data_IF_021314196425
#
_entry.id   IF_021314196425
#
_cell.length_a   1.000
_cell.length_b   1.000
_cell.length_c   1.000
_cell.angle_alpha   90.00
_cell.angle_beta   90.00
_cell.angle_gamma   90.00
#
_symmetry.space_group_name_H-M   'P 1'
#
loop_
_entity.id
_entity.type
_entity.pdbx_description
1 polymer ?
#
# COMPACT_ATOMS: atom_id res chain seq x y z
N UNK A 1 -19.23 10.54 -3.53
CA UNK A 1 -19.29 10.71 -4.22
C UNK A 1 -17.25 10.09 -4.44
N UNK A 2 -16.93 9.74 -5.92
CA UNK A 2 -15.77 9.27 -6.27
C UNK A 2 -15.38 10.30 -7.20
N UNK A 3 -14.44 10.23 -8.22
CA UNK A 3 -14.08 10.80 -9.20
C UNK A 3 -14.34 9.60 -10.65
N UNK A 4 -15.30 10.71 -11.75
CA UNK A 4 -15.31 10.03 -12.98
C UNK A 4 -13.67 9.15 -13.83
N UNK A 5 -13.07 9.66 -13.14
CA UNK A 5 -11.53 10.05 -13.85
C UNK A 5 -11.10 9.17 -12.96
N UNK A 6 -9.49 8.16 -13.79
CA UNK A 6 -8.83 7.44 -12.82
C UNK A 6 -7.72 8.10 -12.55
N UNK A 7 -7.46 8.06 -11.23
CA UNK A 7 -6.43 8.78 -10.68
C UNK A 7 -4.55 7.94 -10.45
N UNK A 8 -3.77 8.66 -10.69
CA UNK A 8 -2.45 8.27 -10.48
C UNK A 8 -1.58 8.88 -9.33
N UNK A 9 -0.61 8.31 -8.90
CA UNK A 9 0.11 8.72 -7.67
C UNK A 9 1.76 8.31 -8.11
N UNK A 10 2.52 9.02 -7.59
CA UNK A 10 4.31 8.80 -7.56
C UNK A 10 4.44 8.81 -5.82
N UNK A 11 4.61 7.79 -5.63
CA UNK A 11 4.56 7.82 -3.94
C UNK A 11 6.10 6.72 -3.36
N UNK A 12 7.03 7.06 -2.75
CA UNK A 12 7.79 5.86 -2.84
C UNK A 12 7.51 4.56 -1.57
N UNK A 13 8.37 3.62 -1.29
CA UNK A 13 8.37 2.69 -0.33
C UNK A 13 9.07 3.29 0.47
N UNK A 14 8.15 3.38 1.86
CA UNK A 14 8.92 3.54 3.40
C UNK A 14 9.82 1.92 3.97
N UNK A 15 10.54 2.69 4.59
CA UNK A 15 11.35 1.85 5.45
C UNK A 15 10.47 0.80 5.99
N UNK A 16 10.32 -0.35 6.79
CA UNK A 16 10.00 -1.41 7.93
C UNK A 16 10.01 -0.67 9.27
N UNK A 17 10.91 -0.12 9.38
CA UNK A 17 11.13 1.06 10.87
C UNK A 17 10.07 1.88 10.64
N UNK A 18 9.86 3.02 9.60
CA UNK A 18 9.49 3.90 9.84
C UNK A 18 7.88 3.42 9.62
N UNK A 19 7.24 2.64 8.82
CA UNK A 19 6.27 1.78 8.63
C UNK A 19 5.86 1.52 10.28
N UNK A 20 6.65 0.62 10.95
CA UNK A 20 6.40 0.04 12.23
C UNK A 20 6.11 1.27 13.22
N UNK A 21 6.54 2.31 12.93
CA UNK A 21 6.78 3.38 14.14
C UNK A 21 5.32 4.37 13.69
N UNK A 22 4.94 4.08 12.25
CA UNK A 22 4.02 5.12 12.12
C UNK A 22 2.52 4.49 12.60
N UNK A 23 2.66 3.03 12.64
CA UNK A 23 1.83 2.23 13.33
C UNK A 23 1.96 0.71 14.34
N UNK A 24 2.28 1.20 15.46
CA UNK A 24 3.31 0.84 16.50
C UNK A 24 1.93 -0.46 16.48
N UNK A 25 2.64 -1.88 16.69
CA UNK A 25 2.42 -3.43 16.49
C UNK A 25 0.86 -3.47 16.23
N UNK A 26 0.82 -3.05 15.01
CA UNK A 26 -0.40 -3.26 13.89
C UNK A 26 0.13 -3.60 12.66
N UNK A 27 1.65 -3.46 12.02
CA UNK A 27 2.46 -3.77 10.95
C UNK A 27 2.60 -5.42 10.80
N UNK A 28 2.41 -6.07 10.50
CA UNK A 28 3.03 -7.67 10.36
C UNK A 28 4.06 -7.51 8.34
N UNK A 29 4.72 -8.63 8.85
CA UNK A 29 5.45 -9.08 7.77
C UNK A 29 5.19 -9.14 6.45
N UNK A 30 3.14 -9.17 6.07
CA UNK A 30 3.29 -9.44 5.17
C UNK A 30 2.40 -7.92 4.72
N UNK A 31 3.17 -6.67 5.46
CA UNK A 31 2.31 -5.59 4.58
C UNK A 31 3.70 -4.64 4.68
N UNK A 32 3.42 -3.58 4.02
CA UNK A 32 4.27 -2.56 3.80
C UNK A 32 3.48 -1.06 3.85
N UNK A 33 4.48 -0.30 4.07
CA UNK A 33 3.61 1.70 4.00
C UNK A 33 4.28 2.22 2.57
N UNK A 34 3.66 2.69 1.55
CA UNK A 34 4.12 3.49 0.79
C UNK A 34 3.45 4.80 0.67
N UNK A 35 4.00 5.88 0.52
CA UNK A 35 3.83 6.97 1.09
C UNK A 35 4.87 7.96 1.40
N UNK A 36 4.00 9.21 1.75
CA UNK A 36 4.75 10.32 2.40
C UNK A 36 4.85 10.38 4.19
N UNK A 37 5.44 10.57 4.87
CA UNK A 37 5.40 10.59 6.50
C UNK A 37 4.49 11.71 6.91
N UNK A 38 4.69 13.09 5.97
CA UNK A 38 4.19 14.70 5.83
C UNK A 38 3.15 14.92 5.33
N UNK A 39 2.53 13.36 4.95
CA UNK A 39 0.95 13.63 4.54
C UNK A 39 0.65 14.12 3.16
N UNK A 40 -0.30 14.37 2.90
CA UNK A 40 -0.91 15.48 2.07
C UNK A 40 -1.20 14.50 0.50
N UNK A 41 -0.51 13.25 0.18
CA UNK A 41 -0.60 12.38 -0.93
C UNK A 41 -0.78 11.11 -0.44
N UNK A 42 -1.37 10.15 -0.83
CA UNK A 42 -2.44 8.78 -0.18
C UNK A 42 -3.51 8.17 -1.34
N UNK A 43 -3.15 6.99 -1.43
CA UNK A 43 -4.32 6.10 -1.60
C UNK A 43 -5.68 6.47 -0.77
N UNK A 44 -6.99 6.42 -0.74
CA UNK A 44 -7.53 6.86 0.16
C UNK A 44 -9.11 5.42 -0.20
N UNK A 45 -10.09 6.16 0.21
CA UNK A 45 -11.36 4.71 0.27
C UNK A 45 -11.55 5.01 -1.14
N UNK A 46 -12.10 3.36 -1.79
CA UNK A 46 -12.00 3.07 -3.35
C UNK A 46 -11.25 2.43 -3.81
N UNK A 47 -9.86 2.65 -3.73
CA UNK A 47 -8.80 2.75 -3.72
C UNK A 47 -8.29 0.90 -3.39
N UNK A 48 -8.69 0.53 -2.34
CA UNK A 48 -8.56 -0.70 -2.07
C UNK A 48 -8.54 -1.58 -3.18
N UNK A 49 -8.10 -2.73 -3.35
CA UNK A 49 -7.47 -3.66 -3.82
C UNK A 49 -6.80 -3.23 -6.09
N UNK A 50 -6.59 -2.03 -5.77
CA UNK A 50 -5.78 -1.43 -6.76
C UNK A 50 -3.94 -1.26 -6.68
N UNK A 51 -3.34 -1.48 -7.74
CA UNK A 51 -1.96 -1.65 -7.54
C UNK A 51 -0.99 -0.85 -7.24
N UNK A 52 0.00 -1.30 -6.22
CA UNK A 52 1.55 -0.27 -6.45
C UNK A 52 2.47 -0.92 -7.38
N UNK A 53 2.71 -0.66 -8.21
CA UNK A 53 3.33 -0.59 -9.20
C UNK A 53 5.03 -0.16 -9.09
N UNK A 54 5.93 -0.81 -9.04
CA UNK A 54 7.49 -0.37 -8.98
C UNK A 54 8.34 -1.35 -10.12
N UNK A 55 9.02 -0.53 -10.85
CA UNK A 55 9.71 -0.96 -11.82
C UNK A 55 9.41 -1.97 -12.64
N UNK A 56 7.93 -1.97 -12.86
CA UNK A 56 7.51 -2.44 -14.08
C UNK A 56 6.45 -3.83 -12.88
N UNK A 57 7.04 -4.29 -11.82
CA UNK A 57 6.29 -5.46 -11.27
C UNK A 57 5.52 -4.88 -9.87
N UNK A 58 4.21 -5.76 -9.77
CA UNK A 58 3.12 -5.92 -9.19
C UNK A 58 3.74 -5.91 -7.48
N UNK A 59 4.23 -4.72 -6.73
CA UNK A 59 4.92 -4.99 -5.20
C UNK A 59 3.78 -4.21 -4.00
N UNK A 60 2.65 -3.85 -4.43
CA UNK A 60 1.65 -3.74 -3.32
C UNK A 60 0.33 -3.50 -3.82
N UNK A 61 -0.81 -3.82 -2.93
CA UNK A 61 -2.33 -3.91 -2.97
C UNK A 61 -2.41 -3.24 -2.08
N UNK A 62 -3.55 -1.64 -2.14
CA UNK A 62 -4.15 -0.88 -1.56
C UNK A 62 -4.91 -1.66 -0.57
N UNK A 63 -4.33 -1.10 0.57
CA UNK A 63 -5.01 -2.30 2.31
C UNK A 63 -5.93 -1.24 2.30
N UNK A 64 -5.17 -0.41 3.19
CA UNK A 64 -5.56 0.77 5.09
C UNK A 64 -4.75 1.54 5.11
N UNK A 65 -5.34 2.27 6.20
CA UNK A 65 -4.26 3.28 6.78
C UNK A 65 -5.30 4.03 7.77
N UNK A 66 -4.89 5.20 8.74
CA UNK A 66 -5.55 5.82 9.79
C UNK A 66 -5.88 7.01 8.66
N UNK A 67 -7.35 7.39 8.53
CA UNK A 67 -7.70 8.23 7.57
C UNK A 67 -7.21 8.34 6.06
N UNK A 68 -6.51 9.31 5.36
CA UNK A 68 -6.03 9.63 4.26
C UNK A 68 -5.19 10.52 4.04
N UNK A 69 -4.02 10.59 3.73
CA UNK A 69 -3.06 11.50 3.63
C UNK A 69 -2.59 12.23 4.98
N UNK A 70 -2.72 11.49 6.12
CA UNK A 70 -2.62 12.39 7.07
C UNK A 70 -0.69 12.09 7.49
N UNK A 71 -0.49 13.11 7.86
CA UNK A 71 0.76 13.38 8.80
C UNK A 71 0.67 12.06 9.42
N UNK A 72 1.76 11.63 9.63
CA UNK A 72 2.37 10.50 10.02
C UNK A 72 2.15 9.01 9.96
N UNK A 73 1.01 9.39 9.25
CA UNK A 73 -0.14 7.88 9.01
C UNK A 73 0.39 7.97 7.26
N UNK A 74 1.40 6.97 6.67
CA UNK A 74 0.75 6.66 5.34
C UNK A 74 -0.04 5.43 4.47
N UNK A 75 0.02 5.14 3.76
CA UNK A 75 -0.91 4.01 3.64
C UNK A 75 -0.10 2.76 3.47
N UNK A 76 -0.60 1.74 3.94
CA UNK A 76 -0.48 0.53 4.04
C UNK A 76 -0.88 -0.73 2.88
N UNK A 77 0.11 -1.45 2.73
CA UNK A 77 -0.16 -2.10 1.35
C UNK A 77 0.07 -3.25 1.79
N UNK A 78 -0.55 -4.36 1.16
CA UNK A 78 -0.59 -5.91 1.01
C UNK A 78 1.00 -6.37 0.40
N UNK A 79 1.97 -6.57 1.34
CA UNK A 79 3.33 -7.07 0.50
C UNK A 79 3.12 -8.26 -0.50
N UNK A 80 3.13 -7.81 -1.55
CA UNK A 80 3.00 -9.17 -3.07
C UNK A 80 4.21 -10.09 -3.02
N UNK A 81 5.32 -9.36 -2.57
CA UNK A 81 6.44 -10.42 -2.93
C UNK A 81 6.01 -11.72 -1.67
N UNK A 82 5.43 -11.75 -0.91
CA UNK A 82 5.04 -12.81 -0.42
C UNK A 82 4.12 -13.75 -0.81
N UNK A 83 3.36 -13.23 -1.72
CA UNK A 83 2.00 -13.94 -1.87
C UNK A 83 2.39 -14.63 -3.81
N UNK A 84 3.47 -14.46 -4.23
CA UNK A 84 3.72 -15.16 -5.30
C UNK A 84 3.55 -16.88 -5.73
N UNK A 85 3.86 -17.21 -4.87
CA UNK A 85 3.71 -18.49 -5.09
C UNK A 85 1.79 -19.14 -4.58
N UNK A 86 1.51 -18.29 -3.86
CA UNK A 86 0.16 -18.79 -3.60
C UNK A 86 -0.45 -18.06 -5.02
N UNK A 87 -0.53 -17.12 -5.03
CA UNK A 87 -1.21 -16.40 -6.86
C UNK A 87 -0.79 -17.58 -7.59
N UNK A 88 0.30 -18.16 -8.08
CA UNK A 88 0.60 -19.01 -9.21
C UNK A 88 0.08 -20.45 -8.87
N UNK A 89 -0.22 -20.82 -7.44
CA UNK A 89 -0.75 -22.39 -7.22
C UNK A 89 -2.53 -22.17 -7.13
N UNK A 90 -2.89 -20.78 -6.93
CA UNK A 90 -4.45 -20.52 -7.13
C UNK A 90 -4.92 -20.67 -8.42
N UNK A 91 -4.54 -20.08 -9.43
CA UNK A 91 -4.43 -19.99 -11.00
C UNK A 91 -4.31 -21.43 -11.34
N UNK A 92 -3.56 -22.89 -11.18
CA UNK A 92 -3.29 -23.27 -11.72
C UNK A 92 -3.62 -24.48 -11.35
N UNK A 93 -5.34 -24.40 -10.31
CA UNK A 93 -5.90 -24.98 -9.62
C UNK A 93 -6.67 -24.97 -10.32
#
# INVERSE_FOLDING_TARGET
>A
NYPDTLQCLKAPVLSDADCSDAYPRQITKNMMCVGFLEGGKDSCQGDSGGPVVCNGELQGIVSWGIGCAQRGYPGVYTKVCNYVSWIQSTIAA
#
